data_IF_116780236839
#
_entry.id   IF_116780236839
#
_cell.length_a   1.000
_cell.length_b   1.000
_cell.length_c   1.000
_cell.angle_alpha   90.00
_cell.angle_beta   90.00
_cell.angle_gamma   90.00
#
_symmetry.space_group_name_H-M   'P 1'
#
loop_
_entity.id
_entity.type
_entity.pdbx_description
1 polymer ?
#
# COMPACT_ATOMS: atom_id res chain seq x y z
N UNK A 1 -3.15 -16.38 -34.26
CA UNK A 1 -2.96 -14.88 -33.68
C UNK A 1 -2.25 -14.73 -32.52
N UNK A 2 -1.01 -14.62 -32.31
CA UNK A 2 0.08 -14.54 -31.21
C UNK A 2 0.18 -13.69 -30.21
N UNK A 3 -0.62 -13.66 -29.21
CA UNK A 3 -0.33 -13.14 -27.67
C UNK A 3 1.03 -13.51 -27.00
N UNK A 4 1.63 -12.04 -26.93
CA UNK A 4 2.80 -11.89 -26.31
C UNK A 4 2.76 -12.50 -24.82
N UNK A 5 3.62 -13.22 -24.52
CA UNK A 5 4.00 -13.94 -23.08
C UNK A 5 3.69 -13.30 -22.02
N UNK A 6 3.37 -13.25 -20.41
CA UNK A 6 3.44 -12.28 -19.40
C UNK A 6 4.53 -11.43 -19.04
N UNK A 7 5.63 -11.94 -19.81
CA UNK A 7 6.99 -11.54 -19.67
C UNK A 7 8.16 -10.82 -20.78
N UNK A 8 6.48 -10.68 -21.61
CA UNK A 8 7.23 -10.05 -23.13
C UNK A 8 6.51 -8.65 -23.25
N UNK A 9 7.38 -8.01 -23.90
CA UNK A 9 7.23 -6.53 -23.89
C UNK A 9 6.61 -6.79 -26.22
N UNK A 10 5.21 -5.86 -26.58
CA UNK A 10 5.14 -6.17 -27.32
C UNK A 10 5.15 -4.68 -27.89
N UNK A 11 6.33 -5.19 -28.97
CA UNK A 11 6.81 -3.58 -30.12
C UNK A 11 5.60 -2.85 -30.89
N UNK A 12 5.96 -1.64 -31.13
CA UNK A 12 4.68 -0.95 -32.15
C UNK A 12 4.69 -2.02 -33.21
N UNK A 13 5.89 -2.15 -34.34
CA UNK A 13 5.39 -3.45 -35.25
C UNK A 13 4.74 -4.57 -34.54
N UNK A 14 4.66 -4.87 -33.60
CA UNK A 14 3.65 -5.87 -33.39
C UNK A 14 4.88 -7.35 -32.61
N UNK A 15 6.19 -6.72 -32.59
CA UNK A 15 7.23 -8.37 -32.36
C UNK A 15 6.97 -8.23 -30.69
N UNK A 16 7.22 -9.75 -29.94
CA UNK A 16 7.34 -9.56 -28.90
C UNK A 16 8.90 -9.80 -28.38
N UNK A 17 8.88 -8.73 -27.37
CA UNK A 17 11.00 -8.73 -27.33
C UNK A 17 10.69 -9.45 -25.51
N UNK A 18 11.77 -9.46 -24.86
CA UNK A 18 11.40 -9.68 -23.59
C UNK A 18 11.62 -8.72 -22.71
N UNK A 19 10.74 -8.61 -21.78
CA UNK A 19 10.80 -7.02 -20.71
C UNK A 19 12.28 -6.96 -20.10
N UNK A 20 13.14 -7.61 -20.44
CA UNK A 20 14.63 -7.44 -20.06
C UNK A 20 15.06 -6.52 -21.01
N UNK A 21 14.49 -6.80 -22.50
CA UNK A 21 14.96 -5.89 -23.66
C UNK A 21 14.37 -4.02 -24.03
N UNK A 22 13.22 -4.18 -23.13
CA UNK A 22 12.82 -2.63 -22.85
C UNK A 22 13.65 -2.10 -21.85
N UNK A 23 13.81 -0.88 -22.88
CA UNK A 23 14.87 0.16 -22.21
C UNK A 23 16.28 -0.04 -21.89
N UNK A 24 16.96 -0.84 -22.67
CA UNK A 24 18.42 -1.17 -22.46
C UNK A 24 19.47 -0.77 -23.13
N UNK A 25 18.97 0.07 -24.12
CA UNK A 25 19.61 1.06 -25.04
C UNK A 25 20.14 0.40 -26.21
N UNK A 26 19.53 -0.71 -26.68
CA UNK A 26 19.38 -1.36 -28.48
C UNK A 26 18.11 -1.65 -28.69
N UNK A 27 17.99 -1.56 -29.73
CA UNK A 27 16.88 -1.41 -30.43
C UNK A 27 16.69 -3.08 -30.85
N UNK A 28 15.71 -3.40 -29.60
CA UNK A 28 15.31 -4.55 -29.62
C UNK A 28 14.30 -5.24 -30.88
N UNK A 29 13.41 -4.23 -31.16
CA UNK A 29 11.94 -3.86 -31.65
C UNK A 29 12.21 -4.32 -33.24
N UNK A 30 13.21 -3.30 -33.55
CA UNK A 30 14.01 -3.49 -34.68
C UNK A 30 13.19 -1.65 -35.36
N UNK A 31 12.08 -1.22 -34.49
CA UNK A 31 11.39 0.21 -35.36
C UNK A 31 12.04 1.28 -33.72
N UNK A 32 12.87 0.74 -32.76
CA UNK A 32 13.21 1.53 -31.33
C UNK A 32 12.11 1.41 -30.63
N UNK A 33 10.97 1.28 -30.81
CA UNK A 33 9.62 1.28 -29.80
C UNK A 33 10.10 0.69 -28.49
N UNK A 34 10.96 -0.37 -28.10
CA UNK A 34 11.59 -0.33 -26.90
C UNK A 34 12.48 0.38 -26.53
N UNK A 35 13.06 1.77 -27.19
CA UNK A 35 13.70 2.85 -26.46
C UNK A 35 13.13 4.25 -25.81
N UNK A 36 11.83 4.14 -26.64
CA UNK A 36 11.24 5.58 -26.58
C UNK A 36 10.64 5.99 -25.28
N UNK A 37 10.10 5.02 -24.62
CA UNK A 37 9.27 5.43 -23.67
C UNK A 37 10.02 5.04 -21.98
N UNK A 38 11.19 5.05 -21.77
CA UNK A 38 12.11 4.35 -20.83
C UNK A 38 11.82 5.61 -19.14
N UNK A 39 11.12 6.37 -19.11
CA UNK A 39 10.76 7.27 -17.62
C UNK A 39 8.86 6.69 -16.97
N UNK A 40 8.52 6.25 -18.25
CA UNK A 40 7.23 5.43 -17.92
C UNK A 40 6.98 4.15 -17.27
N UNK A 41 7.82 2.99 -17.81
CA UNK A 41 8.05 1.96 -17.29
C UNK A 41 8.71 1.82 -16.08
N UNK A 42 7.85 0.57 -15.35
CA UNK A 42 8.57 0.25 -14.33
C UNK A 42 9.48 -0.70 -14.74
N UNK A 43 10.65 -0.76 -14.63
CA UNK A 43 11.28 -2.04 -14.90
C UNK A 43 11.12 -3.53 -13.87
N UNK A 44 11.50 -4.68 -14.53
CA UNK A 44 11.24 -5.92 -13.90
C UNK A 44 11.71 -5.91 -12.55
N UNK A 45 11.11 -6.35 -11.80
CA UNK A 45 11.41 -6.76 -10.01
C UNK A 45 12.79 -7.31 -9.65
N UNK A 46 13.00 -7.79 -11.13
CA UNK A 46 14.61 -8.53 -11.20
C UNK A 46 15.80 -7.45 -12.04
N UNK A 47 15.49 -6.31 -11.90
CA UNK A 47 16.71 -5.14 -12.43
C UNK A 47 16.44 -4.04 -11.60
N UNK A 48 17.61 -3.27 -12.11
CA UNK A 48 17.81 -2.24 -11.42
C UNK A 48 17.56 -1.06 -12.87
N UNK A 49 16.46 0.17 -11.56
CA UNK A 49 16.23 0.84 -12.54
C UNK A 49 17.35 2.03 -12.31
N UNK A 50 18.03 2.81 -12.92
CA UNK A 50 18.49 4.00 -13.19
C UNK A 50 17.96 5.36 -13.33
N UNK A 51 19.08 5.81 -12.50
CA UNK A 51 18.64 7.26 -12.56
C UNK A 51 17.96 8.42 -13.64
N UNK A 52 18.55 8.00 -14.72
CA UNK A 52 17.85 8.14 -15.85
C UNK A 52 16.94 7.44 -16.34
N UNK A 53 16.26 6.51 -15.92
CA UNK A 53 15.33 5.38 -16.38
C UNK A 53 15.58 4.48 -17.39
N UNK A 54 16.86 3.82 -17.18
CA UNK A 54 17.22 3.21 -18.13
C UNK A 54 17.19 1.81 -16.85
N UNK A 55 16.64 0.57 -17.42
CA UNK A 55 17.05 -0.83 -16.95
C UNK A 55 18.27 -1.31 -16.91
N UNK A 56 18.99 -1.89 -16.01
CA UNK A 56 19.77 -2.42 -16.45
C UNK A 56 19.95 -3.99 -15.30
N UNK A 57 20.48 -5.20 -15.51
CA UNK A 57 20.20 -6.45 -14.97
C UNK A 57 20.55 -6.07 -13.79
N UNK A 58 19.87 -7.22 -12.55
CA UNK A 58 20.89 -6.84 -11.09
C UNK A 58 22.15 -7.28 -11.21
N UNK A 59 22.65 -8.35 -11.63
CA UNK A 59 24.07 -8.48 -11.82
C UNK A 59 25.02 -7.28 -12.40
N UNK A 60 24.13 -6.01 -13.01
CA UNK A 60 25.39 -5.30 -12.93
C UNK A 60 25.27 -4.30 -12.14
N UNK A 61 24.11 -4.31 -11.25
CA UNK A 61 24.28 -2.97 -10.21
C UNK A 61 25.63 -3.50 -9.16
N UNK A 62 26.27 -2.34 -8.85
CA UNK A 62 27.52 -2.29 -8.27
C UNK A 62 28.87 -3.75 -8.76
N UNK A 63 28.65 -3.86 -10.06
CA UNK A 63 29.52 -4.74 -10.77
C UNK A 63 30.96 -4.00 -11.08
N UNK A 64 30.86 -2.60 -10.44
CA UNK A 64 32.50 -1.98 -10.87
C UNK A 64 32.64 -1.31 -12.35
N UNK A 65 31.07 -1.18 -13.78
CA UNK A 65 31.23 -0.67 -14.55
C UNK A 65 29.70 0.24 -14.86
N UNK A 66 30.09 0.96 -15.71
CA UNK A 66 28.88 2.40 -15.65
C UNK A 66 27.96 1.86 -16.86
N UNK A 67 26.95 0.81 -16.23
CA UNK A 67 26.08 0.33 -17.23
C UNK A 67 25.11 0.92 -17.53
N UNK A 68 24.80 2.25 -16.17
CA UNK A 68 23.66 3.01 -16.38
C UNK A 68 23.63 4.02 -17.22
N UNK A 69 25.44 4.48 -17.55
CA UNK A 69 25.46 5.85 -18.14
C UNK A 69 25.57 6.88 -17.62
N UNK A 70 24.90 6.86 -16.47
CA UNK A 70 24.84 8.16 -15.79
C UNK A 70 25.36 8.22 -14.29
N UNK A 71 26.16 6.96 -13.87
CA UNK A 71 26.98 6.24 -12.86
C UNK A 71 26.17 6.04 -11.69
N UNK A 72 24.66 5.70 -11.80
CA UNK A 72 23.52 5.46 -10.69
C UNK A 72 23.71 4.07 -9.71
N UNK A 73 24.12 3.60 -10.93
CA UNK A 73 24.69 2.08 -10.62
C UNK A 73 25.56 1.59 -10.03
N UNK A 74 26.46 2.61 -9.93
CA UNK A 74 27.41 3.16 -8.60
C UNK A 74 27.96 3.62 -7.65
N UNK A 75 26.57 4.51 -8.09
CA UNK A 75 26.95 5.86 -6.85
C UNK A 75 26.50 5.46 -5.27
N UNK A 76 25.91 4.41 -5.01
CA UNK A 76 25.22 3.86 -3.67
C UNK A 76 26.00 2.47 -3.19
N UNK A 77 27.30 2.13 -4.21
CA UNK A 77 27.84 0.75 -3.65
C UNK A 77 28.95 0.81 -2.53
N UNK A 78 29.84 1.95 -2.89
CA UNK A 78 30.51 1.49 -1.79
C UNK A 78 30.82 3.18 -0.88
N UNK A 79 29.02 3.49 -0.27
CA UNK A 79 29.36 4.98 0.59
C UNK A 79 29.50 4.82 1.69
N UNK A 80 30.17 5.79 2.00
CA UNK A 80 30.19 5.95 4.02
C UNK A 80 29.19 5.76 4.71
N UNK A 81 29.19 5.15 5.91
CA UNK A 81 28.32 5.40 6.94
C UNK A 81 27.13 6.66 7.19
N UNK A 82 28.56 7.71 7.30
CA UNK A 82 27.11 8.98 6.86
C UNK A 82 26.50 9.47 5.83
N UNK A 83 26.56 8.77 4.71
CA UNK A 83 25.79 9.27 3.49
C UNK A 83 24.29 8.43 4.07
N UNK A 84 22.97 9.45 3.35
CA UNK A 84 22.12 8.82 3.80
C UNK A 84 21.51 8.22 2.58
N UNK A 85 20.55 6.84 2.53
CA UNK A 85 20.07 6.16 1.25
C UNK A 85 18.89 6.93 0.86
N UNK A 86 18.55 6.95 -0.45
CA UNK A 86 17.78 7.72 -1.30
C UNK A 86 16.42 6.76 -0.52
N UNK A 87 15.53 7.91 -0.79
CA UNK A 87 13.42 7.16 -0.24
C UNK A 87 13.89 6.55 -1.21
N UNK A 88 13.14 5.17 0.21
CA UNK A 88 12.66 3.61 -0.65
C UNK A 88 14.02 2.64 -0.93
N UNK A 89 15.17 3.45 -0.52
CA UNK A 89 16.48 1.93 -0.52
C UNK A 89 16.48 1.86 0.89
N UNK A 90 17.26 0.74 1.50
CA UNK A 90 17.63 0.33 2.51
C UNK A 90 18.93 0.06 2.69
N UNK A 91 20.05 0.74 3.44
CA UNK A 91 21.07 0.17 3.68
C UNK A 91 21.58 -1.00 4.22
N UNK A 92 22.52 -1.53 3.41
CA UNK A 92 23.18 -3.26 3.65
C UNK A 92 23.54 -3.10 4.83
N UNK A 93 23.22 -4.43 5.91
CA UNK A 93 23.93 -4.66 7.18
C UNK A 93 25.14 -4.42 7.12
N UNK A 94 26.64 -4.15 6.20
CA UNK A 94 27.76 -3.92 6.21
C UNK A 94 28.28 -2.47 6.48
N UNK A 95 26.26 -1.50 5.95
CA UNK A 95 26.82 0.05 6.11
C UNK A 95 27.35 0.38 5.17
N UNK A 96 27.66 -0.02 3.95
CA UNK A 96 28.52 0.51 2.58
C UNK A 96 28.02 0.65 1.34
N UNK A 97 26.45 -0.13 1.48
CA UNK A 97 25.54 -0.33 0.48
C UNK A 97 24.18 -0.03 0.29
N UNK A 98 23.62 0.88 -0.37
CA UNK A 98 22.28 1.44 -0.45
C UNK A 98 21.81 0.09 -1.89
N UNK A 99 20.35 -0.63 -1.29
CA UNK A 99 19.83 -1.14 -1.88
C UNK A 99 18.66 -1.08 -1.94
N UNK A 100 17.77 -1.05 -3.30
CA UNK A 100 16.43 -0.97 -3.54
C UNK A 100 15.51 -1.31 -2.11
N UNK A 101 14.59 -0.45 -1.57
CA UNK A 101 13.84 -1.74 -0.21
C UNK A 101 13.00 -2.87 -0.64
N UNK A 102 12.37 -3.33 -1.73
CA UNK A 102 12.12 -4.43 -2.69
C UNK A 102 12.96 -5.62 -2.83
N UNK A 103 14.63 -5.30 -2.69
CA UNK A 103 15.63 -6.50 -3.16
C UNK A 103 15.62 -7.14 -1.14
N UNK A 104 14.90 -6.66 0.04
CA UNK A 104 15.39 -7.20 1.02
C UNK A 104 13.91 -8.28 0.71
N UNK A 105 15.14 -9.62 1.73
CA UNK A 105 14.36 -11.00 1.77
C UNK A 105 13.60 -11.11 0.49
N UNK A 106 14.12 -10.85 -0.84
CA UNK A 106 13.75 -11.33 -1.97
C UNK A 106 14.57 -12.85 -2.34
N UNK A 107 15.11 -13.61 -1.66
CA UNK A 107 15.60 -14.33 -2.31
C UNK A 107 17.01 -14.70 -2.67
N UNK A 108 17.55 -13.61 -2.88
CA UNK A 108 18.51 -13.20 -3.99
C UNK A 108 20.12 -12.42 -2.58
N UNK A 109 21.00 -12.65 -2.80
CA UNK A 109 21.99 -11.97 -2.16
C UNK A 109 22.69 -10.75 -2.95
N UNK A 110 22.35 -9.54 -2.26
CA UNK A 110 22.93 -7.86 -2.96
C UNK A 110 23.64 -7.29 -2.06
N UNK A 111 23.76 -8.24 -0.87
CA UNK A 111 24.95 -6.92 -0.02
C UNK A 111 25.99 -7.90 0.46
N UNK A 112 27.25 -7.46 0.19
CA UNK A 112 28.68 -8.12 0.36
C UNK A 112 28.82 -8.79 1.37
N UNK A 113 28.61 -9.83 1.59
CA UNK A 113 29.31 -10.82 2.95
C UNK A 113 28.32 -10.98 4.01
N UNK A 114 27.54 -9.82 4.54
CA UNK A 114 26.14 -10.43 5.19
C UNK A 114 25.41 -10.08 4.84
N UNK A 115 24.01 -11.01 4.49
CA UNK A 115 22.91 -10.79 3.83
C UNK A 115 21.76 -10.37 4.27
N UNK A 116 20.82 -9.29 3.48
CA UNK A 116 20.49 -9.08 3.65
C UNK A 116 18.87 -10.28 4.00
N UNK A 117 19.57 -11.22 3.81
CA UNK A 117 18.42 -12.56 3.55
C UNK A 117 18.83 -13.34 5.18
N UNK A 118 19.64 -12.73 5.99
CA UNK A 118 20.11 -13.70 7.04
C UNK A 118 18.98 -13.17 8.43
N UNK A 119 18.48 -12.04 8.06
CA UNK A 119 17.10 -11.86 9.06
C UNK A 119 15.99 -11.74 9.04
N UNK A 120 15.91 -12.48 7.68
CA UNK A 120 13.98 -12.70 7.34
C UNK A 120 13.76 -13.65 7.81
N UNK A 121 12.71 -13.38 8.94
CA UNK A 121 11.94 -14.77 9.92
C UNK A 121 11.56 -15.67 8.24
N UNK A 122 11.54 -16.64 8.12
CA UNK A 122 11.91 -17.88 7.40
C UNK A 122 10.16 -17.57 6.45
N UNK A 123 9.74 -17.25 5.22
CA UNK A 123 8.93 -17.54 4.26
C UNK A 123 7.86 -18.38 5.08
N UNK A 124 8.21 -19.60 5.53
CA UNK A 124 7.37 -20.64 6.04
C UNK A 124 6.78 -19.97 7.62
N UNK A 125 7.40 -19.06 8.03
CA UNK A 125 6.35 -18.14 9.13
C UNK A 125 5.56 -17.12 8.64
N UNK A 126 5.55 -16.60 7.60
CA UNK A 126 4.86 -15.43 6.54
C UNK A 126 3.48 -16.16 6.26
N UNK A 127 4.15 -17.36 5.14
CA UNK A 127 2.88 -18.09 4.77
C UNK A 127 2.17 -18.58 5.50
N UNK A 128 2.69 -18.93 6.87
CA UNK A 128 1.42 -19.79 8.09
C UNK A 128 0.40 -18.53 8.38
N UNK A 129 1.41 -17.48 9.07
CA UNK A 129 0.47 -16.50 9.48
C UNK A 129 -0.66 -15.88 8.44
N UNK A 130 -0.29 -15.65 7.18
CA UNK A 130 -1.31 -15.42 5.97
C UNK A 130 -2.26 -16.40 5.95
N UNK A 131 -1.88 -17.53 5.91
CA UNK A 131 -2.44 -18.91 5.71
C UNK A 131 -3.58 -18.87 7.29
N UNK A 132 -2.74 -18.78 7.88
CA UNK A 132 -3.96 -18.94 9.53
C UNK A 132 -5.08 -17.53 9.28
N UNK A 133 -4.50 -16.41 8.64
CA UNK A 133 -5.81 -15.17 8.36
C UNK A 133 -6.82 -15.43 7.34
N UNK A 134 -6.02 -16.40 6.38
CA UNK A 134 -7.07 -16.73 5.85
C UNK A 134 -8.39 -17.57 5.80
N UNK A 135 -7.52 -18.70 6.93
CA UNK A 135 -8.57 -19.74 7.21
C UNK A 135 -9.16 -19.31 8.10
N UNK A 136 -9.46 -18.05 8.50
CA UNK A 136 -10.39 -17.32 9.64
C UNK A 136 -11.70 -16.44 9.02
N UNK A 137 -12.16 -16.89 7.73
CA UNK A 137 -12.98 -16.67 6.86
C UNK A 137 -13.99 -17.36 7.72
N UNK A 138 -15.19 -16.85 8.39
CA UNK A 138 -16.40 -17.24 7.91
C UNK A 138 -17.27 -18.37 7.57
N UNK A 139 -17.52 -19.43 7.87
CA UNK A 139 -18.36 -19.96 6.79
C UNK A 139 -19.67 -19.58 6.68
N UNK A 140 -19.93 -18.44 5.26
CA UNK A 140 -21.06 -18.28 5.55
C UNK A 140 -21.36 -17.53 4.00
N UNK A 141 -22.54 -16.50 3.84
CA UNK A 141 -22.79 -16.26 2.56
C UNK A 141 -21.22 -14.86 2.12
N UNK A 142 -20.87 -14.14 0.85
CA UNK A 142 -19.90 -13.95 0.85
C UNK A 142 -19.85 -12.52 1.09
N UNK A 143 -20.97 -12.12 1.74
CA UNK A 143 -20.88 -10.71 2.62
C UNK A 143 -20.84 -10.21 3.87
N UNK A 144 -20.60 -11.24 4.26
CA UNK A 144 -20.54 -10.73 5.61
C UNK A 144 -18.71 -12.07 6.46
N UNK A 145 -18.20 -12.63 4.92
CA UNK A 145 -17.16 -13.46 5.37
C UNK A 145 -16.02 -13.15 5.99
N UNK A 146 -15.78 -11.96 6.15
CA UNK A 146 -14.45 -10.60 6.64
C UNK A 146 -15.22 -10.30 7.77
N UNK A 147 -16.81 -9.98 8.33
CA UNK A 147 -16.61 -9.25 9.35
C UNK A 147 -16.74 -7.69 9.42
N UNK A 148 -17.18 -6.84 9.99
CA UNK A 148 -17.17 -5.67 10.32
C UNK A 148 -15.63 -4.95 10.21
N UNK A 149 -14.70 -5.63 10.34
CA UNK A 149 -13.14 -4.49 10.17
C UNK A 149 -12.89 -5.09 8.96
N UNK A 150 -13.38 -5.48 7.95
CA UNK A 150 -13.04 -5.69 6.92
C UNK A 150 -11.90 -4.54 5.98
N UNK A 151 -12.34 -3.17 6.75
CA UNK A 151 -11.34 -2.22 6.13
C UNK A 151 -9.36 -2.40 6.56
N UNK A 152 -9.85 -3.04 8.11
CA UNK A 152 -8.61 -3.18 8.58
C UNK A 152 -7.88 -4.43 7.86
N UNK A 153 -8.47 -5.24 8.23
CA UNK A 153 -7.87 -6.49 7.45
C UNK A 153 -7.52 -6.46 5.80
N UNK A 154 -8.03 -5.46 5.20
CA UNK A 154 -7.84 -4.90 3.58
C UNK A 154 -6.27 -4.58 4.20
N UNK A 155 -5.98 -3.72 4.43
CA UNK A 155 -4.80 -2.65 4.82
C UNK A 155 -3.73 -3.87 5.35
N UNK A 156 -4.05 -4.37 6.38
CA UNK A 156 -2.96 -5.89 6.82
C UNK A 156 -2.60 -6.40 5.87
N UNK A 157 -3.63 -6.94 4.91
CA UNK A 157 -3.34 -8.30 3.90
C UNK A 157 -2.03 -7.57 3.01
N UNK A 158 -2.64 -6.67 2.32
CA UNK A 158 -2.22 -5.71 1.31
C UNK A 158 -0.67 -5.62 1.80
N UNK A 159 -0.69 -5.09 3.09
CA UNK A 159 1.18 -4.41 3.77
C UNK A 159 1.80 -5.96 4.01
N UNK A 160 0.80 -6.88 3.78
CA UNK A 160 1.68 -8.32 4.49
C UNK A 160 2.15 -9.11 2.72
N UNK A 161 1.06 -8.96 1.80
CA UNK A 161 1.22 -9.50 0.18
C UNK A 161 0.57 -8.04 -0.33
N UNK A 162 1.21 -7.31 -1.72
CA UNK A 162 1.21 -6.41 -2.00
C UNK A 162 0.04 -7.44 -3.69
N UNK A 163 0.11 -8.48 -3.52
CA UNK A 163 0.11 -9.20 -4.55
C UNK A 163 -1.92 -9.78 -4.56
N UNK A 164 -2.34 -9.61 -3.30
CA UNK A 164 -3.48 -9.83 -2.62
C UNK A 164 -4.66 -9.57 -3.07
N UNK A 165 -4.36 -7.59 -3.89
CA UNK A 165 -5.68 -7.05 -5.14
C UNK A 165 -5.17 -6.96 -6.03
N UNK A 166 -4.27 -7.95 -6.50
CA UNK A 166 -4.02 -8.38 -7.95
C UNK A 166 -5.52 -8.67 -8.93
N UNK A 167 -5.11 -8.45 -10.32
CA UNK A 167 -6.01 -9.06 -11.10
C UNK A 167 -6.46 -11.01 -10.79
N UNK A 168 -7.61 -11.25 -11.18
CA UNK A 168 -7.53 -12.51 -10.70
C UNK A 168 -7.42 -12.96 -9.64
N UNK A 169 -7.19 -12.27 -8.39
CA UNK A 169 -7.30 -13.00 -7.11
C UNK A 169 -8.66 -12.62 -6.50
N UNK A 170 -9.41 -14.00 -6.16
CA UNK A 170 -10.91 -14.10 -5.28
C UNK A 170 -10.58 -13.33 -4.05
N UNK A 171 -9.29 -13.34 -3.09
CA UNK A 171 -9.72 -12.51 -1.76
C UNK A 171 -9.48 -11.84 -1.66
N UNK A 172 -8.91 -10.89 -2.95
CA UNK A 172 -8.96 -9.33 -3.07
C UNK A 172 -10.40 -9.27 -3.90
N UNK A 173 -10.86 -9.83 -4.92
CA UNK A 173 -12.37 -9.23 -5.10
C UNK A 173 -13.61 -9.67 -4.31
N UNK A 174 -13.46 -10.53 -3.27
CA UNK A 174 -14.44 -10.66 -2.52
C UNK A 174 -14.21 -9.22 -1.20
N UNK A 175 -12.80 -9.28 -0.64
CA UNK A 175 -12.24 -7.55 0.08
C UNK A 175 -13.30 -6.85 -0.27
N UNK A 176 -13.40 -6.38 -1.86
CA UNK A 176 -13.59 -5.32 -2.84
C UNK A 176 -14.98 -5.07 -2.31
N UNK A 177 -15.92 -6.42 -2.90
CA UNK A 177 -17.31 -6.20 -2.95
C UNK A 177 -17.89 -6.09 -1.25
N UNK A 178 -17.20 -6.80 -0.71
CA UNK A 178 -17.72 -6.43 1.33
C UNK A 178 -17.47 -5.08 1.40
N UNK A 179 -16.27 -4.53 0.86
CA UNK A 179 -15.91 -3.02 1.35
C UNK A 179 -17.01 -2.33 0.98
N UNK A 180 -17.43 -2.42 -0.26
CA UNK A 180 -18.36 -1.38 -1.34
C UNK A 180 -19.90 -1.66 -0.31
N UNK A 181 -19.94 -2.86 0.14
CA UNK A 181 -21.66 -3.25 0.46
C UNK A 181 -21.72 -2.24 1.84
N UNK A 182 -20.77 -2.81 2.45
CA UNK A 182 -20.81 -1.75 4.00
C UNK A 182 -20.57 -0.40 3.75
N UNK A 183 -19.75 0.00 3.00
CA UNK A 183 -19.70 1.28 2.59
C UNK A 183 -20.78 2.34 2.25
N UNK A 184 -21.16 1.78 1.49
CA UNK A 184 -22.89 2.28 0.68
C UNK A 184 -24.06 2.26 1.95
N UNK A 185 -23.96 0.90 2.82
CA UNK A 185 -24.87 1.03 3.60
C UNK A 185 -24.64 1.85 4.82
N UNK A 186 -24.16 2.04 5.53
CA UNK A 186 -23.12 3.33 6.02
C UNK A 186 -23.40 4.30 5.40
N UNK A 187 -23.01 4.65 4.46
CA UNK A 187 -22.98 6.20 4.28
C UNK A 187 -24.78 6.55 3.48
N UNK A 188 -25.50 5.37 3.40
CA UNK A 188 -27.37 5.48 3.32
C UNK A 188 -27.92 5.93 4.62
N UNK A 189 -27.22 4.91 5.64
CA UNK A 189 -28.26 4.54 6.79
C UNK A 189 -27.64 5.63 7.86
N UNK A 190 -26.82 5.68 7.91
CA UNK A 190 -26.41 6.26 9.31
C UNK A 190 -25.76 7.70 9.38
N UNK A 191 -25.08 8.34 8.02
CA UNK A 191 -24.31 9.32 8.13
C UNK A 191 -23.57 9.79 9.01
N UNK A 192 -23.36 8.65 10.02
CA UNK A 192 -22.29 9.31 11.20
C UNK A 192 -21.54 8.14 11.16
N UNK A 193 -20.85 8.17 10.21
CA UNK A 193 -19.11 7.47 10.30
C UNK A 193 -18.28 8.42 11.29
N UNK A 194 -17.58 8.25 12.11
CA UNK A 194 -16.59 9.04 12.76
C UNK A 194 -15.84 9.54 12.06
N UNK A 195 -14.87 10.20 12.20
CA UNK A 195 -13.63 10.48 11.28
C UNK A 195 -12.41 9.83 11.24
N UNK A 196 -12.71 9.12 12.07
CA UNK A 196 -11.13 7.78 12.16
C UNK A 196 -11.85 6.42 11.42
N UNK A 197 -13.16 6.55 11.58
CA UNK A 197 -13.40 5.22 11.11
C UNK A 197 -13.31 5.86 9.19
N UNK A 198 -13.95 6.60 8.94
CA UNK A 198 -13.86 7.22 7.19
C UNK A 198 -12.23 7.26 7.00
N UNK A 199 -11.09 7.39 7.82
CA UNK A 199 -9.85 7.40 7.56
C UNK A 199 -9.43 6.36 6.96
N UNK A 200 -9.88 5.40 7.71
CA UNK A 200 -9.62 3.44 7.92
C UNK A 200 -10.26 2.90 6.56
N UNK A 201 -11.68 3.37 6.07
CA UNK A 201 -11.99 3.07 4.86
C UNK A 201 -11.00 4.01 3.68
N UNK A 202 -11.08 4.69 3.86
CA UNK A 202 -9.98 5.68 2.98
C UNK A 202 -8.61 4.95 2.36
N UNK A 203 -7.65 4.68 3.79
CA UNK A 203 -6.72 3.48 3.40
C UNK A 203 -7.43 2.09 2.73
N UNK A 204 -8.21 1.45 3.18
CA UNK A 204 -9.04 0.16 2.38
C UNK A 204 -8.74 0.03 1.10
N UNK A 205 -9.71 1.48 0.97
CA UNK A 205 -10.00 2.26 -0.59
C UNK A 205 -8.77 1.94 -1.72
N UNK A 206 -7.80 2.48 -1.13
CA UNK A 206 -6.64 2.54 -1.77
C UNK A 206 -5.50 1.51 -1.78
N UNK A 207 -5.42 0.68 -1.16
CA UNK A 207 -4.92 -0.69 -1.10
C UNK A 207 -5.72 -1.74 -2.07
N UNK A 208 -7.26 -1.89 -1.69
CA UNK A 208 -8.13 -2.13 -2.81
C UNK A 208 -8.02 -1.87 -4.05
N UNK A 209 -7.44 -0.87 -4.82
CA UNK A 209 -7.56 -0.22 -6.03
C UNK A 209 -9.27 0.15 -6.07
N UNK A 210 -9.80 0.99 -5.05
CA UNK A 210 -10.79 1.69 -5.09
C UNK A 210 -10.36 3.10 -5.13
N UNK A 211 -11.24 4.15 -5.73
CA UNK A 211 -10.81 5.44 -5.91
C UNK A 211 -11.49 6.05 -4.97
N UNK A 212 -10.98 6.55 -3.94
CA UNK A 212 -11.41 7.17 -2.79
C UNK A 212 -12.33 9.32 -3.16
N UNK A 213 -11.96 9.23 -3.88
CA UNK A 213 -12.17 10.25 -4.29
C UNK A 213 -13.28 10.94 -5.30
N UNK A 214 -13.96 9.47 -5.75
CA UNK A 214 -15.11 9.23 -6.79
C UNK A 214 -15.72 7.44 -5.98
N UNK A 215 -16.32 7.75 -4.80
CA UNK A 215 -16.43 6.63 -4.19
C UNK A 215 -18.20 6.43 -4.46
N UNK A 216 -18.67 6.01 -5.40
CA UNK A 216 -19.88 6.34 -5.95
C UNK A 216 -20.34 7.75 -5.87
N UNK A 217 -19.61 8.40 -6.46
CA UNK A 217 -20.20 10.19 -6.39
C UNK A 217 -19.68 10.81 -5.37
N UNK A 218 -19.68 10.29 -3.84
CA UNK A 218 -18.83 10.90 -2.65
C UNK A 218 -17.53 10.96 -2.95
N UNK A 219 -16.82 12.33 -2.57
CA UNK A 219 -15.46 12.30 -2.26
C UNK A 219 -15.14 12.31 -0.81
N UNK A 220 -14.85 11.11 -0.44
CA UNK A 220 -14.87 10.90 0.91
C UNK A 220 -13.17 11.56 1.34
N UNK A 221 -12.43 11.86 0.65
CA UNK A 221 -11.25 12.70 0.90
C UNK A 221 -11.51 14.07 1.24
N UNK A 222 -12.14 14.52 0.59
CA UNK A 222 -13.30 15.57 0.68
C UNK A 222 -13.49 15.80 2.10
N UNK A 223 -14.51 14.18 2.56
CA UNK A 223 -14.89 14.72 3.20
C UNK A 223 -14.42 14.64 5.13
N UNK A 224 -13.37 14.11 4.63
CA UNK A 224 -12.64 13.86 5.91
C UNK A 224 -11.77 15.32 6.17
N UNK A 225 -11.59 15.48 4.88
CA UNK A 225 -10.71 17.02 4.91
C UNK A 225 -11.44 18.04 5.46
N UNK A 226 -12.70 17.87 5.27
CA UNK A 226 -13.78 19.07 5.97
C UNK A 226 -13.93 18.85 7.78
N UNK A 227 -13.90 17.56 7.83
CA UNK A 227 -14.23 16.77 9.39
C UNK A 227 -12.62 17.22 10.09
N UNK A 228 -11.68 16.82 9.23
CA UNK A 228 -10.10 17.96 9.65
C UNK A 228 -9.82 19.50 10.28
N UNK A 229 -10.19 19.95 9.00
CA UNK A 229 -10.24 21.91 9.24
C UNK A 229 -11.68 21.93 10.32
N UNK A 230 -12.58 21.12 10.70
CA UNK A 230 -13.58 21.54 11.34
C UNK A 230 -13.17 21.26 13.19
N UNK A 231 -12.30 20.47 13.17
CA UNK A 231 -11.49 19.80 14.29
C UNK A 231 -10.60 20.83 14.91
N UNK A 232 -10.33 22.14 14.47
CA UNK A 232 -9.78 23.18 15.01
C UNK A 232 -8.28 22.61 14.99
N UNK A 233 -7.65 23.10 15.94
CA UNK A 233 -5.45 23.00 16.28
C UNK A 233 -5.27 21.43 16.58
N UNK A 234 -6.09 20.85 17.55
CA UNK A 234 -6.09 19.40 17.70
C UNK A 234 -6.52 18.28 16.63
N UNK A 235 -5.80 17.77 16.03
CA UNK A 235 -6.53 16.49 14.86
C UNK A 235 -5.54 14.78 15.40
N UNK A 236 -6.26 14.08 15.32
CA UNK A 236 -6.23 12.87 15.15
C UNK A 236 -4.78 12.78 13.85
N UNK A 237 -3.67 12.20 14.67
CA UNK A 237 -2.80 12.31 13.59
C UNK A 237 -2.68 11.34 12.37
N UNK A 238 -3.54 10.38 12.74
CA UNK A 238 -3.92 9.09 11.90
C UNK A 238 -4.28 9.90 10.52
N UNK A 239 -5.74 10.97 11.08
CA UNK A 239 -6.59 11.43 10.16
C UNK A 239 -5.45 11.90 8.73
N UNK A 240 -4.89 12.62 9.31
CA UNK A 240 -3.57 13.76 8.61
C UNK A 240 -2.84 12.56 8.10
N UNK A 241 -2.04 11.77 8.26
CA UNK A 241 -1.59 10.45 7.60
C UNK A 241 -2.55 10.03 6.61
N UNK A 242 -3.93 9.28 6.61
CA UNK A 242 -4.51 8.81 5.61
C UNK A 242 -4.85 9.95 4.41
N UNK A 243 -5.10 10.92 5.09
CA UNK A 243 -4.92 11.91 4.00
C UNK A 243 -3.89 12.34 3.08
N UNK A 244 -2.80 12.81 3.72
CA UNK A 244 -1.19 12.38 3.08
C UNK A 244 -0.94 11.01 2.24
N UNK A 245 -1.48 10.00 3.08
CA UNK A 245 -1.61 8.66 1.99
C UNK A 245 -2.47 8.48 0.89
N UNK A 246 -3.55 9.27 0.90
CA UNK A 246 -4.39 9.51 -0.32
C UNK A 246 -4.26 10.35 -1.66
N UNK A 247 -3.29 11.16 -1.36
CA UNK A 247 -2.51 12.15 -1.97
C UNK A 247 -3.15 13.42 -2.20
N UNK A 248 -3.75 13.92 -1.03
CA UNK A 248 -4.54 15.08 -0.69
C UNK A 248 -3.66 16.19 -0.20
N UNK A 249 -3.65 17.68 -1.15
CA UNK A 249 -2.76 18.63 -0.76
C UNK A 249 -2.61 18.47 0.57
N UNK A 250 -1.17 18.54 0.97
CA UNK A 250 -1.21 18.92 2.10
C UNK A 250 -0.63 20.31 2.19
N UNK A 251 -0.76 21.09 3.92
CA UNK A 251 -0.47 22.62 4.19
C UNK A 251 0.13 22.31 5.33
N UNK A 252 1.05 23.54 5.74
CA UNK A 252 1.71 24.09 6.69
C UNK A 252 0.66 23.96 8.29
N UNK A 253 -0.32 24.05 7.75
CA UNK A 253 -1.42 24.20 9.48
C UNK A 253 -1.50 22.58 9.59
N UNK A 254 -1.19 21.87 8.63
CA UNK A 254 -1.36 20.33 8.51
C UNK A 254 -0.38 19.65 9.51
N UNK A 255 1.05 19.70 9.69
CA UNK A 255 2.63 20.02 10.52
C UNK A 255 1.79 20.85 11.37
N UNK A 256 1.18 21.88 11.75
CA UNK A 256 1.08 22.41 12.77
C UNK A 256 0.23 21.57 14.03
N UNK A 257 -1.07 20.80 12.93
CA UNK A 257 -1.94 20.42 14.10
C UNK A 257 -1.09 18.98 14.54
N UNK A 258 -0.38 18.00 14.21
CA UNK A 258 0.24 16.79 14.38
C UNK A 258 1.15 17.21 15.13
N UNK A 259 2.10 18.42 15.36
CA UNK A 259 3.08 18.84 16.21
C UNK A 259 2.48 19.28 17.25
N UNK A 260 1.05 19.70 17.44
CA UNK A 260 0.66 20.22 18.58
C UNK A 260 -0.19 19.10 18.74
N UNK A 261 -0.44 17.76 18.33
CA UNK A 261 -0.76 17.09 18.95
C UNK A 261 0.20 15.90 20.11
N UNK A 262 1.36 16.35 19.34
CA UNK A 262 2.58 15.77 19.82
C UNK A 262 3.17 16.56 21.20
N UNK A 263 3.33 18.14 20.98
CA UNK A 263 3.39 19.11 22.52
C UNK A 263 2.24 19.09 23.76
N UNK A 264 1.09 18.13 23.16
CA UNK A 264 0.11 18.15 24.67
C UNK A 264 0.45 16.72 25.40
N UNK A 265 1.34 17.54 25.78
CA UNK A 265 2.10 15.81 26.97
C UNK A 265 1.25 15.32 28.27
N UNK A 266 0.07 15.88 28.01
CA UNK A 266 -0.77 15.53 29.13
C UNK A 266 -1.32 14.33 28.86
N UNK A 267 -1.11 13.16 28.52
CA UNK A 267 -2.49 11.58 28.19
C UNK A 267 -1.97 10.33 28.01
N UNK A 268 -2.35 9.48 28.49
CA UNK A 268 -1.76 8.07 29.34
C UNK A 268 -1.67 6.85 27.48
N UNK A 269 -2.26 7.52 26.78
CA UNK A 269 -2.08 6.90 25.11
C UNK A 269 -1.45 7.91 24.23
N UNK A 270 -0.06 8.66 24.93
CA UNK A 270 0.89 9.44 24.07
C UNK A 270 1.62 8.61 22.75
N UNK A 271 2.05 7.57 23.30
CA UNK A 271 2.85 6.74 22.47
C UNK A 271 2.26 6.31 21.07
N UNK A 272 1.44 5.72 21.41
CA UNK A 272 0.84 5.79 20.13
C UNK A 272 0.45 7.07 19.05
N UNK A 273 -0.08 7.86 20.00
CA UNK A 273 -0.61 8.76 18.48
C UNK A 273 1.14 9.57 18.30
N UNK A 274 2.37 9.64 18.97
CA UNK A 274 3.61 9.83 18.30
C UNK A 274 3.99 9.30 17.51
N UNK A 275 3.77 7.97 17.85
CA UNK A 275 4.08 7.10 16.68
C UNK A 275 3.39 7.16 15.05
N UNK A 276 1.91 7.94 15.42
CA UNK A 276 1.24 8.21 13.72
C UNK A 276 1.27 9.46 13.79
N UNK A 277 2.23 10.32 14.16
CA UNK A 277 2.28 11.77 14.24
C UNK A 277 4.17 11.69 13.08
N UNK A 278 4.82 10.87 14.08
CA UNK A 278 6.18 10.40 13.14
C UNK A 278 5.49 10.13 11.31
N UNK A 279 4.68 8.90 11.47
CA UNK A 279 4.66 8.24 10.25
C UNK A 279 3.62 9.26 9.59
N UNK A 280 2.62 10.35 9.74
CA UNK A 280 2.43 11.05 9.07
C UNK A 280 2.94 12.63 8.60
N UNK A 281 4.20 12.98 9.97
CA UNK A 281 4.96 14.06 9.53
C UNK A 281 6.00 13.59 8.30
N UNK A 282 6.68 12.42 8.27
CA UNK A 282 7.51 11.41 7.42
C UNK A 282 6.21 11.64 5.92
N UNK A 283 5.04 11.15 5.80
CA UNK A 283 4.26 11.29 5.11
C UNK A 283 4.11 12.82 3.91
N UNK A 284 4.22 13.65 4.87
CA UNK A 284 3.78 15.00 4.67
C UNK A 284 5.71 15.51 4.14
N UNK A 285 6.62 15.20 4.44
CA UNK A 285 8.22 15.48 4.11
C UNK A 285 8.54 14.85 2.66
N UNK A 286 7.64 13.22 2.41
CA UNK A 286 8.05 12.58 1.34
C UNK A 286 7.23 12.69 0.50
N UNK A 287 6.08 13.35 0.35
CA UNK A 287 5.05 13.38 -0.51
C UNK A 287 4.56 15.03 -1.15
N UNK A 288 5.15 15.59 -0.50
CA UNK A 288 4.48 17.08 -0.49
C UNK A 288 5.56 17.53 -0.64
N UNK A 289 5.26 19.12 -0.76
CA UNK A 289 6.54 20.50 -1.04
C UNK A 289 6.58 21.48 0.07
N UNK A 290 5.42 20.77 1.58
CA UNK A 290 5.56 21.23 2.93
C UNK A 290 6.90 20.86 3.76
N UNK A 291 7.50 21.96 3.88
CA UNK A 291 8.57 21.95 4.74
C UNK A 291 8.32 20.79 6.16
N UNK A 292 9.00 19.90 6.89
CA UNK A 292 8.84 19.36 8.28
C UNK A 292 10.48 19.48 8.99
N UNK A 293 10.17 19.99 10.05
CA UNK A 293 11.62 20.59 10.64
C UNK A 293 11.70 18.71 11.41
N UNK A 294 13.34 18.68 10.31
CA UNK A 294 13.57 17.27 10.95
C UNK A 294 13.87 16.77 12.16
N UNK A 295 14.54 18.29 13.11
CA UNK A 295 14.83 18.21 14.73
C UNK A 295 13.53 17.69 15.45
N UNK A 296 13.03 17.80 15.16
CA UNK A 296 11.51 17.78 15.90
C UNK A 296 10.53 16.28 15.54
N UNK A 297 10.95 15.54 14.45
CA UNK A 297 11.21 14.41 14.27
C UNK A 297 12.43 13.51 14.57
N UNK A 298 13.27 13.89 14.46
CA UNK A 298 14.53 13.14 15.31
C UNK A 298 14.20 12.99 16.74
N UNK A 299 13.91 14.05 17.58
CA UNK A 299 13.22 14.20 18.77
C UNK A 299 12.50 13.14 19.32
N UNK A 300 11.44 13.02 18.68
CA UNK A 300 10.31 12.50 18.58
C UNK A 300 10.70 10.87 18.37
N UNK A 301 11.78 10.31 17.49
CA UNK A 301 11.98 9.33 17.22
C UNK A 301 13.19 8.42 18.75
N UNK A 302 13.52 9.54 18.91
CA UNK A 302 14.64 9.21 20.10
C UNK A 302 13.95 9.09 21.72
N UNK A 303 12.62 9.81 21.74
CA UNK A 303 11.79 9.29 22.32
C UNK A 303 10.83 7.96 22.77
N UNK A 304 10.77 7.76 21.34
CA UNK A 304 9.84 6.29 21.17
C UNK A 304 11.08 5.25 21.36
N UNK A 305 12.55 5.32 21.31
CA UNK A 305 13.77 4.37 21.36
C UNK A 305 13.73 3.88 22.43
N UNK A 306 13.79 5.14 24.04
CA UNK A 306 13.51 5.46 24.88
C UNK A 306 12.66 4.23 26.25
N UNK A 307 11.36 4.34 25.26
CA UNK A 307 10.23 3.72 25.90
C UNK A 307 10.69 2.11 25.62
N UNK A 308 11.18 1.69 24.80
CA UNK A 308 11.05 0.18 25.22
C UNK A 308 11.61 -0.77 26.61
N UNK A 309 10.95 -1.66 26.81
CA UNK A 309 10.67 -2.65 28.52
C UNK A 309 11.95 -3.72 27.29
N UNK A 310 12.39 -4.41 28.97
CA UNK A 310 13.58 -5.32 28.64
C UNK A 310 13.21 -6.19 27.96
N UNK A 311 11.45 -6.90 27.55
CA UNK A 311 10.53 -8.00 27.37
C UNK A 311 10.77 -7.52 25.56
N UNK A 312 11.25 -6.69 24.95
CA UNK A 312 10.66 -5.94 24.11
C UNK A 312 9.46 -5.16 23.77
N UNK A 313 8.60 -5.39 24.55
CA UNK A 313 7.47 -3.71 24.36
C UNK A 313 8.01 -3.02 24.81
N UNK A 314 6.67 -1.95 23.81
CA UNK A 314 6.90 -0.54 24.18
C UNK A 314 4.97 -0.44 25.37
N UNK A 315 4.94 -0.27 26.46
CA UNK A 315 3.75 0.01 26.93
C UNK A 315 2.79 -1.30 26.73
N UNK A 316 1.93 -1.25 25.61
CA UNK A 316 1.13 -2.62 25.15
C UNK A 316 1.19 -3.08 23.47
N UNK A 317 0.36 -4.26 23.44
CA UNK A 317 0.46 -5.23 21.85
C UNK A 317 0.65 -4.16 20.64
N UNK A 318 -0.47 -2.86 20.89
CA UNK A 318 -0.87 -2.28 19.21
C UNK A 318 0.17 -0.98 19.52
N UNK A 319 0.69 -0.86 20.80
CA UNK A 319 1.73 0.56 20.78
C UNK A 319 3.27 -0.17 20.55
N UNK A 320 3.02 -1.20 21.24
CA UNK A 320 4.39 -1.59 20.27
C UNK A 320 4.72 -2.23 18.55
N UNK A 321 3.54 -2.40 18.32
CA UNK A 321 2.85 -2.50 16.74
C UNK A 321 3.47 -1.45 16.16
N UNK A 322 2.33 0.10 16.68
CA UNK A 322 2.57 1.05 16.19
C UNK A 322 4.34 2.15 16.40
N UNK A 323 4.75 1.44 16.76
CA UNK A 323 6.34 2.16 17.63
C UNK A 323 7.04 1.29 16.31
N UNK A 324 7.00 0.14 16.92
CA UNK A 324 7.77 -0.26 15.57
C UNK A 324 7.90 -0.12 14.20
N UNK A 325 6.46 0.26 14.09
CA UNK A 325 6.10 0.70 12.61
C UNK A 325 6.88 1.79 12.18
N UNK A 326 6.84 2.81 13.26
CA UNK A 326 6.96 4.31 12.64
C UNK A 326 8.88 4.10 12.90
N UNK A 327 9.54 3.02 13.68
CA UNK A 327 10.88 2.95 13.79
C UNK A 327 11.72 3.21 12.22
N UNK A 328 10.62 1.71 11.48
CA UNK A 328 10.84 1.63 10.15
C UNK A 328 11.82 2.21 9.14
N UNK A 329 10.88 3.89 9.57
CA UNK A 329 11.06 4.39 8.52
C UNK A 329 12.21 5.21 8.52
N UNK A 330 13.50 5.48 9.95
CA UNK A 330 14.10 5.72 9.76
C UNK A 330 15.22 5.01 10.39
N UNK A 331 16.32 4.15 9.57
CA UNK A 331 17.32 3.36 9.88
C UNK A 331 18.12 3.62 10.94
N UNK A 332 18.09 4.92 11.87
CA UNK A 332 18.90 5.42 12.87
C UNK A 332 18.18 4.84 14.18
N UNK A 333 17.74 3.57 13.97
CA UNK A 333 16.97 2.79 15.74
C UNK A 333 18.00 2.18 15.81
N UNK A 334 18.15 1.57 15.39
CA UNK A 334 19.20 -0.27 15.12
C UNK A 334 19.86 -0.07 16.26
N UNK A 335 20.81 0.64 17.21
CA UNK A 335 21.34 1.07 18.60
C UNK A 335 20.63 1.02 19.80
N UNK A 336 19.67 1.48 19.81
CA UNK A 336 18.70 1.57 20.81
C UNK A 336 17.22 1.22 21.03
N UNK A 337 17.60 0.39 20.20
CA UNK A 337 15.67 -0.43 20.19
C UNK A 337 15.86 -1.96 19.32
N UNK A 338 15.80 -2.67 20.17
CA UNK A 338 15.42 -4.37 20.49
C UNK A 338 14.44 -4.56 19.18
N UNK A 339 14.82 -4.93 17.85
CA UNK A 339 13.82 -4.88 16.97
C UNK A 339 13.24 -6.38 16.82
N UNK A 340 14.13 -6.92 17.47
CA UNK A 340 13.61 -8.84 17.31
C UNK A 340 12.97 -8.66 18.66
N UNK A 341 13.64 -8.45 19.27
CA UNK A 341 12.54 -8.79 20.63
C UNK A 341 11.02 -8.28 20.57
N UNK A 342 10.60 -7.07 20.06
CA UNK A 342 9.49 -6.32 19.35
C UNK A 342 8.84 -7.18 18.47
N UNK A 343 9.45 -7.80 17.63
CA UNK A 343 9.08 -8.75 16.28
C UNK A 343 8.34 -9.88 16.98
N UNK A 344 9.51 -10.57 17.93
CA UNK A 344 8.78 -11.36 18.45
C UNK A 344 7.81 -11.63 19.72
N UNK A 345 8.01 -10.45 20.12
CA UNK A 345 6.31 -10.26 21.29
C UNK A 345 5.13 -10.12 20.15
N UNK A 346 5.39 -9.54 19.24
CA UNK A 346 4.42 -9.03 18.37
C UNK A 346 3.94 -10.85 17.51
N UNK A 347 4.54 -11.60 16.99
CA UNK A 347 4.60 -12.92 16.32
C UNK A 347 3.61 -13.83 17.40
N UNK A 348 4.62 -13.30 18.48
CA UNK A 348 3.88 -14.65 19.57
C UNK A 348 2.53 -14.05 20.33
N UNK A 349 2.49 -12.71 20.06
CA UNK A 349 0.70 -12.44 20.86
C UNK A 349 0.12 -12.82 19.60
N UNK A 350 0.15 -12.31 18.33
CA UNK A 350 -0.92 -12.80 17.34
C UNK A 350 -1.39 -14.42 17.56
N UNK A 351 -0.31 -15.02 17.70
CA UNK A 351 -0.33 -16.54 17.90
C UNK A 351 -1.54 -17.22 19.19
N UNK A 352 -1.56 -15.92 20.02
CA UNK A 352 -1.95 -16.40 21.43
C UNK A 352 -3.47 -15.51 20.81
N UNK A 353 -2.93 -14.06 21.35
CA UNK A 353 -5.01 -13.22 20.88
C UNK A 353 -5.86 -13.48 20.25
N UNK A 354 -5.29 -14.47 19.10
CA UNK A 354 -6.14 -14.62 17.54
C UNK A 354 -7.27 -13.53 17.37
N UNK A 355 -6.65 -12.15 17.36
CA UNK A 355 -7.50 -11.08 16.76
C UNK A 355 -7.68 -10.84 15.68
N UNK A 356 -8.55 -10.28 15.15
CA UNK A 356 -8.45 -9.42 13.67
C UNK A 356 -7.51 -7.71 13.79
N UNK A 357 -7.78 -7.85 15.45
CA UNK A 357 -7.76 -6.34 15.29
C UNK A 357 -5.95 -6.17 15.67
N UNK A 358 -5.53 -7.05 16.44
CA UNK A 358 -4.20 -7.43 16.46
C UNK A 358 -3.08 -7.66 15.31
N UNK A 359 -3.86 -8.47 14.34
CA UNK A 359 -3.53 -8.60 13.16
C UNK A 359 -3.05 -7.43 12.43
N UNK A 360 -4.06 -6.45 12.26
CA UNK A 360 -3.79 -4.75 11.81
C UNK A 360 -2.26 -4.18 12.36
N UNK A 361 -1.95 -4.38 13.15
CA UNK A 361 -1.10 -3.47 14.16
C UNK A 361 0.40 -4.56 13.29
N UNK A 362 0.00 -6.18 14.00
CA UNK A 362 1.09 -6.80 14.03
C UNK A 362 1.63 -7.05 12.20
N UNK A 363 1.12 -7.31 11.53
CA UNK A 363 0.99 -7.98 9.82
C UNK A 363 2.44 -6.92 9.13
N UNK A 364 2.05 -5.96 9.59
CA UNK A 364 2.54 -4.91 8.88
C UNK A 364 4.45 -4.80 9.46
N UNK A 365 4.08 -4.84 10.38
CA UNK A 365 5.34 -5.30 10.99
C UNK A 365 6.43 -6.56 10.81
N UNK A 366 5.53 -7.54 10.57
CA UNK A 366 5.99 -8.93 10.59
C UNK A 366 6.89 -8.78 8.82
N UNK A 367 6.11 -7.95 8.10
CA UNK A 367 6.92 -7.29 6.97
C UNK A 367 7.50 -6.37 6.70
N UNK A 368 7.84 -5.71 7.88
CA UNK A 368 8.84 -4.71 8.08
C UNK A 368 8.41 -3.39 7.11
N UNK A 369 6.86 -3.15 7.17
CA UNK A 369 5.98 -2.44 6.44
C UNK A 369 5.09 -1.70 7.30
N UNK A 370 4.43 -0.24 7.38
CA UNK A 370 4.37 0.35 8.21
C UNK A 370 2.95 1.27 7.41
N UNK A 371 1.93 1.37 8.34
CA UNK A 371 0.84 2.32 7.98
C UNK A 371 1.04 3.52 6.66
N UNK A 372 2.39 4.08 6.51
CA UNK A 372 2.78 5.17 5.52
C UNK A 372 3.18 4.19 3.92
N UNK A 373 3.28 2.88 4.13
CA UNK A 373 3.20 2.31 2.65
C UNK A 373 1.98 2.14 2.06
N UNK A 374 0.41 2.62 3.03
CA UNK A 374 -0.40 2.16 2.38
C UNK A 374 -0.48 3.64 1.09
N UNK A 375 -0.63 2.90 -0.12
CA UNK A 375 -0.69 3.65 -1.20
C UNK A 375 -1.56 2.88 -2.74
N UNK A 376 -1.78 3.71 -3.73
CA UNK A 376 -2.52 3.06 -4.75
C UNK A 376 -1.69 3.00 -5.90
N UNK A 377 0.08 2.96 -5.39
CA UNK A 377 0.92 2.43 -6.45
C UNK A 377 1.22 1.17 -7.20
N UNK A 378 0.85 0.24 -6.33
CA UNK A 378 0.45 -1.24 -6.78
C UNK A 378 -0.63 -1.02 -7.95
N UNK A 379 -1.67 -0.42 -7.74
CA UNK A 379 -3.24 -0.69 -9.00
C UNK A 379 -2.29 -0.34 -10.19
N UNK A 380 -2.82 -1.09 -11.31
CA UNK A 380 -2.65 -1.44 -12.66
C UNK A 380 -3.86 -0.28 -13.32
N UNK A 381 -3.91 1.25 -12.85
CA UNK A 381 -4.74 1.88 -14.40
C UNK A 381 -4.43 1.12 -15.74
N UNK A 382 -5.65 0.14 -15.85
CA UNK A 382 -5.88 -0.01 -17.21
C UNK A 382 -6.68 0.94 -17.68
N UNK A 383 -6.48 1.55 -18.83
CA UNK A 383 -7.87 2.42 -19.41
C UNK A 383 -8.49 1.05 -19.96
N UNK A 384 -9.38 0.52 -19.72
CA UNK A 384 -10.67 0.04 -20.14
C UNK A 384 -11.37 0.69 -21.06
N UNK A 385 -11.26 0.36 -22.22
CA UNK A 385 -12.37 0.49 -23.36
C UNK A 385 -13.38 0.76 -22.86
N UNK A 386 -14.46 1.55 -22.76
CA UNK A 386 -15.68 0.94 -21.84
C UNK A 386 -16.48 -0.16 -22.22
N UNK A 387 -16.63 -0.18 -23.59
CA UNK A 387 -16.81 -1.67 -24.86
C UNK A 387 -16.18 -3.11 -24.00
N UNK A 388 -15.23 -2.83 -24.01
CA UNK A 388 -14.53 -4.00 -23.70
C UNK A 388 -14.57 -4.54 -22.08
N UNK A 389 -14.64 -3.53 -21.63
CA UNK A 389 -15.09 -4.29 -20.04
C UNK A 389 -16.12 -4.59 -19.74
N UNK A 390 -17.31 -4.41 -20.64
CA UNK A 390 -18.66 -4.30 -20.99
C UNK A 390 -18.80 -5.86 -21.10
N UNK A 391 -18.12 -6.28 -22.43
CA UNK A 391 -17.74 -7.39 -22.81
C UNK A 391 -17.29 -8.28 -22.11
N UNK A 392 -16.59 -8.09 -21.13
CA UNK A 392 -15.72 -8.74 -20.44
C UNK A 392 -16.56 -9.57 -19.70
N UNK A 393 -17.31 -9.07 -19.26
CA UNK A 393 -18.22 -8.97 -17.84
C UNK A 393 -20.08 -9.47 -18.52
N UNK A 394 -19.99 -9.45 -20.04
CA UNK A 394 -21.27 -9.62 -20.71
C UNK A 394 -21.00 -10.77 -21.39
N UNK A 395 -19.53 -11.80 -21.50
CA UNK A 395 -19.81 -13.07 -21.96
C UNK A 395 -20.12 -14.39 -20.42
N UNK A 396 -21.87 -13.98 -21.06
CA UNK A 396 -22.64 -14.65 -20.25
C UNK A 396 -23.31 -16.20 -21.03
N UNK A 397 -22.69 -16.92 -20.83
CA UNK A 397 -23.45 -18.32 -21.81
C UNK A 397 -24.38 -18.75 -20.60
N UNK A 398 -25.81 -18.34 -21.28
CA UNK A 398 -26.93 -19.15 -21.19
C UNK A 398 -28.14 -18.04 -21.37
N UNK A 399 -29.56 -18.32 -20.84
CA UNK A 399 -30.70 -16.98 -20.96
C UNK A 399 -29.90 -16.11 -19.84
N UNK A 400 -30.22 -15.25 -20.50
CA UNK A 400 -29.56 -13.29 -20.36
C UNK A 400 -31.63 -12.95 -20.03
N UNK A 401 -31.35 -11.54 -19.04
CA UNK A 401 -31.99 -10.86 -18.26
C UNK A 401 -31.24 -9.04 -18.76
N UNK A 402 -32.27 -8.58 -18.94
CA UNK A 402 -31.63 -7.10 -18.70
C UNK A 402 -31.95 -6.33 -17.39
N UNK A 403 -30.77 -5.80 -16.86
CA UNK A 403 -31.18 -5.01 -15.50
C UNK A 403 -30.65 -3.59 -15.44
N UNK A 404 -32.15 -2.84 -15.13
CA UNK A 404 -31.47 -1.53 -15.08
C UNK A 404 -30.93 -1.48 -13.69
N UNK A 405 -29.38 -1.27 -13.42
CA UNK A 405 -28.85 -1.16 -12.35
C UNK A 405 -28.92 0.61 -11.74
N UNK A 406 -29.39 1.09 -10.77
CA UNK A 406 -29.01 2.40 -10.48
C UNK A 406 -28.84 2.33 -8.99
N UNK A 407 -27.65 3.24 -8.63
CA UNK A 407 -27.32 3.48 -7.07
C UNK A 407 -28.04 4.63 -6.63
N UNK A 408 -28.69 4.68 -5.45
CA UNK A 408 -29.62 5.59 -4.46
C UNK A 408 -28.69 5.68 -3.31
N UNK A 409 -28.02 7.07 -3.17
CA UNK A 409 -27.63 7.60 -1.89
C UNK A 409 -28.59 8.31 -1.28
N UNK A 410 -29.24 8.31 -0.66
CA UNK A 410 -30.15 9.28 0.10
C UNK A 410 -31.30 9.37 -0.89
N UNK A 411 -31.94 10.36 -1.09
CA UNK A 411 -33.12 10.65 -1.68
C UNK A 411 -33.13 11.26 -3.89
N UNK A 412 -31.75 11.39 -4.09
CA UNK A 412 -31.42 11.56 -5.01
C UNK A 412 -30.92 10.19 -6.21
N UNK A 413 -31.12 10.19 -7.53
CA UNK A 413 -30.84 9.45 -8.08
C UNK A 413 -29.59 9.87 -9.05
N UNK A 414 -28.77 9.30 -9.24
CA UNK A 414 -27.58 9.59 -10.06
C UNK A 414 -27.56 8.94 -11.49
N UNK A 415 -28.53 9.53 -12.36
CA UNK A 415 -28.64 8.92 -13.58
C UNK A 415 -27.39 9.26 -14.25
N UNK A 416 -26.61 9.77 -14.67
CA UNK A 416 -24.89 9.63 -14.89
C UNK A 416 -25.06 8.18 -14.39
N UNK A 417 -24.50 7.44 -13.98
CA UNK A 417 -24.35 6.36 -12.87
C UNK A 417 -25.59 5.31 -12.79
N UNK A 418 -26.47 5.13 -14.06
CA UNK A 418 -27.21 3.84 -14.62
C UNK A 418 -26.76 2.99 -15.41
N UNK A 419 -26.46 1.81 -15.07
CA UNK A 419 -26.31 0.88 -16.10
C UNK A 419 -27.08 -0.34 -16.63
N UNK A 420 -27.10 -0.39 -17.93
CA UNK A 420 -27.92 -1.41 -18.18
C UNK A 420 -27.13 -2.75 -18.55
N UNK A 421 -26.89 -3.58 -17.31
CA UNK A 421 -26.35 -5.05 -17.34
C UNK A 421 -27.05 -5.76 -18.15
N UNK A 422 -26.47 -6.81 -18.85
CA UNK A 422 -26.88 -8.35 -19.11
C UNK A 422 -26.69 -9.51 -18.21
N UNK A 423 -27.04 -9.84 -17.72
CA UNK A 423 -27.24 -11.37 -16.00
C UNK A 423 -27.42 -12.08 -16.28
N UNK A 424 -26.95 -13.07 -16.36
CA UNK A 424 -27.90 -14.95 -16.12
C UNK A 424 -29.43 -14.31 -15.56
N UNK A 425 -30.70 -15.35 -15.75
CA UNK A 425 -31.53 -15.07 -15.27
C UNK A 425 -31.88 -15.52 -13.89
N UNK A 426 -31.10 -16.16 -13.31
CA UNK A 426 -30.46 -16.71 -12.04
C UNK A 426 -29.35 -15.88 -10.78
N UNK A 427 -29.09 -15.10 -11.42
CA UNK A 427 -28.41 -13.64 -11.09
C UNK A 427 -29.05 -13.50 -9.70
N UNK A 428 -28.57 -12.74 -8.59
CA UNK A 428 -28.88 -12.02 -7.37
C UNK A 428 -28.60 -10.74 -7.58
N UNK A 429 -29.01 -9.71 -6.94
CA UNK A 429 -28.76 -8.67 -7.01
C UNK A 429 -27.30 -8.04 -6.94
N UNK A 430 -26.67 -9.05 -5.61
CA UNK A 430 -25.51 -8.81 -5.47
C UNK A 430 -24.46 -9.39 -6.43
N UNK A 431 -24.63 -10.02 -7.67
CA UNK A 431 -24.33 -10.05 -8.77
C UNK A 431 -23.98 -9.08 -9.64
N UNK A 432 -25.18 -8.19 -9.73
CA UNK A 432 -25.20 -7.00 -10.49
C UNK A 432 -24.32 -5.53 -9.67
N UNK A 433 -24.16 -6.06 -8.61
CA UNK A 433 -23.01 -4.93 -7.62
C UNK A 433 -22.12 -5.37 -8.17
N UNK A 434 -21.75 -6.90 -8.05
CA UNK A 434 -20.00 -7.24 -8.19
C UNK A 434 -19.61 -7.08 -9.80
N UNK A 435 -21.23 -6.81 -10.64
CA UNK A 435 -20.90 -6.64 -12.06
C UNK A 435 -20.47 -5.00 -12.12
N UNK A 436 -21.19 -4.55 -11.46
CA UNK A 436 -20.93 -2.52 -11.90
C UNK A 436 -19.47 -2.42 -11.08
N UNK A 437 -19.37 -2.81 -9.53
CA UNK A 437 -17.95 -2.62 -8.89
C UNK A 437 -17.19 -3.29 -9.57
N UNK A 438 -16.81 -4.36 -10.72
CA UNK A 438 -15.96 -5.04 -11.64
C UNK A 438 -16.12 -3.73 -12.50
N UNK A 439 -17.12 -2.84 -13.02
CA UNK A 439 -17.01 -2.29 -14.15
C UNK A 439 -16.11 -0.58 -13.61
N UNK A 440 -16.70 -0.54 -12.34
CA UNK A 440 -16.32 0.91 -12.03
C UNK A 440 -15.04 0.69 -11.40
N UNK A 441 -14.21 -0.34 -10.81
CA UNK A 441 -13.12 -0.62 -10.67
C UNK A 441 -11.82 -0.76 -12.29
N UNK A 442 -12.75 -0.58 -13.26
CA UNK A 442 -11.96 -0.97 -14.63
C UNK A 442 -12.00 0.45 -15.52
N UNK A 443 -12.56 1.19 -15.10
CA UNK A 443 -12.68 2.81 -15.97
C UNK A 443 -12.15 3.28 -15.23
N UNK A 444 -11.16 3.80 -14.59
CA UNK A 444 -9.70 4.54 -14.42
C UNK A 444 -8.35 4.01 -14.46
#
# INVERSE_FOLDING_TARGET
>A
SSQCESYQFKCSNGRCILNIHVCNGNDNCGDNSDEQVCYLHNCSPISFQCLNGKCISRVWFCNGYNNCGDNSDKQYCNISSSVQCPPGWIRCPNGHRCIPSHWLCDGWHDCDEISEETNCESPVVKAELKSWFLRRKKPGSRTDRWGFQVHRIAVALHLADNSTFGPGNSTGEEIRSQLTMQLLHRLAKDKRMSSQELALYIHALLVACMDPRDFYSDNLIQELRRRVEASGNYTNPFLILALCNAGDTMTARDVDRVTAAYDSQHRPFWTDSQALAIMALSCISSRSSVSVDERTLRDMLQELKRRQFRNGTVDNFRTTALVTQALFIHDSYKKDFDLESAMKVLADGLNGSKSLLDAYYALPVLNRKSLLNVTSGHCRREPVAEEEALQKVLDVTGETMTVHYSVWMGDEINVGRTWRLRMKVNSTIYNAIETVAKIDNRQK
#
